data_IF_188559442298
#
_entry.id   IF_188559442298
#
_cell.length_a   1.000
_cell.length_b   1.000
_cell.length_c   1.000
_cell.angle_alpha   90.00
_cell.angle_beta   90.00
_cell.angle_gamma   90.00
#
_symmetry.space_group_name_H-M   'P 1'
#
loop_
_entity.id
_entity.type
_entity.pdbx_description
1 polymer ?
#
# COMPACT_ATOMS: atom_id res chain seq x y z
N UNK A 1 24.96 -1.23 -0.67
CA UNK A 1 24.59 -0.43 0.25
C UNK A 1 23.50 0.39 -0.60
N UNK A 2 22.78 1.10 -0.04
CA UNK A 2 21.66 2.16 -0.66
C UNK A 2 22.26 3.84 0.06
N UNK A 3 23.29 3.93 0.57
CA UNK A 3 24.02 4.83 0.62
C UNK A 3 24.30 5.92 -0.84
N UNK A 4 23.95 4.94 -2.21
CA UNK A 4 24.69 5.25 -3.40
C UNK A 4 23.22 5.93 -4.26
N UNK A 5 22.32 5.56 -3.95
CA UNK A 5 21.40 5.71 -5.14
C UNK A 5 20.39 6.85 -5.13
N UNK A 6 21.19 8.28 -5.12
CA UNK A 6 20.52 9.25 -5.08
C UNK A 6 19.82 9.54 -6.39
N UNK A 7 19.48 8.73 -7.62
CA UNK A 7 19.04 8.79 -9.17
C UNK A 7 18.29 7.80 -9.05
N UNK A 8 18.03 6.84 -8.04
CA UNK A 8 16.73 5.71 -8.31
C UNK A 8 15.12 6.58 -8.68
N UNK A 9 14.58 5.95 -8.99
CA UNK A 9 13.52 6.60 -9.08
C UNK A 9 12.75 6.09 -8.46
N UNK A 10 12.60 4.52 -8.09
CA UNK A 10 11.97 3.19 -7.33
C UNK A 10 13.11 2.74 -6.63
N UNK A 11 12.22 2.01 -5.59
CA UNK A 11 13.11 0.95 -4.59
C UNK A 11 12.10 -0.14 -4.66
N UNK A 12 12.43 -1.54 -5.11
CA UNK A 12 11.76 -2.45 -4.76
C UNK A 12 12.90 -3.59 -3.63
N UNK A 13 11.98 -3.80 -2.52
CA UNK A 13 12.53 -4.25 -1.81
C UNK A 13 12.00 -6.09 -1.81
N UNK A 14 12.79 -6.64 -2.12
CA UNK A 14 12.41 -8.27 -2.09
C UNK A 14 12.49 -8.87 -1.20
N UNK A 15 11.44 -10.00 -0.64
CA UNK A 15 12.05 -10.73 0.69
C UNK A 15 11.30 -12.08 0.45
N UNK A 16 11.79 -12.88 1.01
CA UNK A 16 11.25 -14.65 0.77
C UNK A 16 10.36 -14.89 1.72
N UNK A 17 8.66 -15.11 1.60
CA UNK A 17 8.03 -15.89 2.29
C UNK A 17 8.26 -17.11 3.13
N UNK A 18 9.24 -17.91 2.72
CA UNK A 18 9.69 -18.63 3.79
C UNK A 18 11.09 -18.23 4.96
N UNK A 19 11.67 -16.72 4.69
CA UNK A 19 12.53 -16.67 5.50
C UNK A 19 12.34 -15.16 6.32
N UNK A 20 12.05 -15.61 7.46
CA UNK A 20 11.95 -14.54 8.36
C UNK A 20 13.25 -13.36 8.32
N UNK A 21 14.37 -14.17 8.16
CA UNK A 21 15.59 -13.14 8.08
C UNK A 21 15.65 -12.04 6.81
N UNK A 22 15.42 -12.28 5.85
CA UNK A 22 14.88 -11.34 4.60
C UNK A 22 13.88 -10.82 4.67
N UNK A 23 13.25 -11.01 5.52
CA UNK A 23 11.45 -9.92 5.71
C UNK A 23 12.23 -9.37 7.10
N UNK A 24 13.14 -9.45 7.64
CA UNK A 24 13.97 -8.76 8.76
C UNK A 24 14.54 -7.55 7.98
N UNK A 25 15.43 -8.07 7.41
CA UNK A 25 16.27 -7.07 6.60
C UNK A 25 15.86 -6.00 5.66
N UNK A 26 14.15 -6.71 4.75
CA UNK A 26 13.45 -5.51 3.97
C UNK A 26 13.11 -4.77 5.29
N UNK A 27 12.18 -5.06 5.98
CA UNK A 27 11.96 -4.41 7.29
C UNK A 27 13.00 -2.67 7.69
N UNK A 28 14.46 -3.48 8.22
CA UNK A 28 15.42 -2.28 8.41
C UNK A 28 15.91 -1.81 7.09
N UNK A 29 15.68 -2.22 6.26
CA UNK A 29 15.98 -1.26 4.50
C UNK A 29 15.15 -0.27 4.43
N UNK A 30 13.59 -0.96 4.57
CA UNK A 30 12.35 0.02 4.45
C UNK A 30 12.70 1.10 5.55
N UNK A 31 12.93 0.93 6.78
CA UNK A 31 13.40 2.09 7.80
C UNK A 31 14.54 3.09 7.20
N UNK A 32 15.32 2.54 6.77
CA UNK A 32 16.27 3.60 6.72
C UNK A 32 16.12 4.52 5.31
N UNK A 33 15.19 3.91 4.23
CA UNK A 33 14.56 4.43 3.11
C UNK A 33 13.67 5.99 3.18
N UNK A 34 13.03 5.56 4.74
CA UNK A 34 11.73 6.55 5.07
C UNK A 34 12.32 7.45 6.20
N UNK A 35 12.81 7.16 6.84
CA UNK A 35 13.67 7.29 8.38
C UNK A 35 14.84 8.18 8.30
N UNK A 36 15.73 7.34 7.99
CA UNK A 36 17.19 7.92 7.76
C UNK A 36 17.26 8.80 6.31
N UNK A 37 17.03 8.54 5.57
CA UNK A 37 17.35 8.63 4.17
C UNK A 37 15.60 10.29 3.67
N UNK A 38 14.93 9.68 4.63
CA UNK A 38 13.97 10.60 4.20
C UNK A 38 13.59 10.84 3.06
N UNK A 39 13.04 9.44 1.85
CA UNK A 39 12.99 9.06 0.70
C UNK A 39 11.23 9.44 0.58
N UNK A 40 11.00 10.29 -0.64
CA UNK A 40 9.84 10.32 -0.93
C UNK A 40 9.56 9.77 -2.20
N UNK A 41 10.68 8.50 -2.27
CA UNK A 41 10.63 7.87 -4.02
C UNK A 41 9.64 6.63 -3.48
N UNK A 42 9.65 6.42 -4.79
CA UNK A 42 8.53 5.35 -5.31
C UNK A 42 9.19 3.61 -4.37
N UNK A 43 8.21 3.63 -3.21
CA UNK A 43 8.90 2.26 -2.61
C UNK A 43 7.97 0.92 -3.09
N UNK A 44 8.73 -0.35 -3.20
CA UNK A 44 7.37 -1.32 -2.73
C UNK A 44 7.94 -2.77 -2.32
N UNK A 45 7.29 -3.22 -1.54
CA UNK A 45 7.86 -4.20 -0.67
C UNK A 45 6.97 -5.34 -1.79
N UNK A 46 7.74 -6.57 -1.74
CA UNK A 46 7.85 -7.48 -2.76
C UNK A 46 7.78 -8.79 -1.54
N UNK A 47 7.04 -9.48 -1.42
CA UNK A 47 6.94 -11.07 -1.30
C UNK A 47 7.24 -11.67 -2.22
N UNK A 48 8.03 -12.62 -2.20
CA UNK A 48 8.29 -13.58 -3.09
C UNK A 48 8.60 -14.93 -2.64
N UNK A 49 8.17 -16.30 -3.32
CA UNK A 49 8.30 -17.47 -3.63
C UNK A 49 6.71 -17.93 -2.59
N UNK A 50 5.59 -17.26 -3.10
CA UNK A 50 4.78 -17.27 -2.58
C UNK A 50 3.68 -18.88 -2.83
N UNK A 51 4.16 -19.41 -3.39
CA UNK A 51 4.20 -20.80 -4.28
C UNK A 51 4.71 -21.59 -2.87
N UNK A 52 5.40 -21.28 -2.21
CA UNK A 52 5.93 -22.66 -1.19
C UNK A 52 5.05 -22.10 0.37
N UNK A 53 3.66 -22.43 0.20
CA UNK A 53 2.57 -22.13 1.13
C UNK A 53 2.71 -23.09 2.53
N UNK A 54 3.00 -24.28 2.25
CA UNK A 54 3.72 -24.94 3.39
C UNK A 54 5.00 -24.82 4.08
N UNK A 55 5.91 -23.79 3.51
CA UNK A 55 6.59 -23.10 4.05
C UNK A 55 6.68 -21.75 4.68
N UNK A 56 5.36 -21.72 4.44
CA UNK A 56 6.02 -19.99 4.69
C UNK A 56 5.63 -20.20 5.99
N UNK A 57 6.60 -18.63 6.24
CA UNK A 57 7.38 -18.59 7.77
C UNK A 57 6.61 -16.76 8.25
N UNK A 58 6.48 -15.84 6.46
CA UNK A 58 5.94 -14.49 6.84
C UNK A 58 4.49 -14.42 6.38
N UNK A 59 3.60 -14.16 6.97
CA UNK A 59 2.44 -14.37 6.58
C UNK A 59 1.98 -12.98 5.99
N UNK A 60 0.96 -13.00 5.09
CA UNK A 60 0.59 -11.81 3.84
C UNK A 60 0.00 -10.43 4.73
N UNK A 61 -0.45 -11.17 5.63
CA UNK A 61 -0.78 -9.66 7.01
C UNK A 61 0.37 -9.33 7.59
N UNK A 62 1.50 -9.76 7.90
CA UNK A 62 2.60 -9.18 8.11
C UNK A 62 3.16 -8.15 7.35
N UNK A 63 3.04 -8.42 6.08
CA UNK A 63 3.95 -8.28 4.89
C UNK A 63 3.00 -6.85 4.78
N UNK A 64 1.66 -6.76 4.63
CA UNK A 64 0.80 -5.62 4.71
C UNK A 64 1.63 -4.87 5.79
N UNK A 65 1.16 -5.46 6.97
CA UNK A 65 1.26 -4.46 7.99
C UNK A 65 2.63 -3.28 8.29
N UNK A 66 3.44 -4.09 7.79
CA UNK A 66 4.68 -3.15 7.40
C UNK A 66 4.84 -2.38 6.27
N UNK A 67 4.00 -2.73 4.81
CA UNK A 67 4.10 -2.04 3.76
C UNK A 67 2.96 -0.87 4.33
N UNK A 68 2.02 -0.93 4.75
CA UNK A 68 1.05 0.37 5.15
C UNK A 68 2.20 1.28 6.55
N UNK A 69 3.15 0.73 7.28
CA UNK A 69 4.02 1.35 8.36
C UNK A 69 4.65 2.24 7.54
N UNK A 70 5.13 1.31 6.80
CA UNK A 70 6.56 2.34 5.70
C UNK A 70 5.91 3.33 4.62
N UNK A 71 4.87 3.32 4.22
CA UNK A 71 3.55 4.10 3.25
C UNK A 71 4.03 3.42 1.98
N UNK A 72 4.13 2.08 1.78
CA UNK A 72 4.83 1.46 0.38
C UNK A 72 3.52 0.51 0.16
N UNK A 73 3.71 0.53 -1.48
CA UNK A 73 3.07 -0.65 -1.88
C UNK A 73 3.24 -2.11 -1.64
N UNK A 74 2.51 -2.73 -1.77
CA UNK A 74 2.99 -4.61 -1.21
C UNK A 74 2.35 -5.33 -2.13
N UNK A 75 2.98 -6.19 -2.77
CA UNK A 75 2.76 -7.12 -3.98
C UNK A 75 3.29 -8.75 -3.26
N UNK A 76 2.69 -9.51 -3.63
CA UNK A 76 2.81 -10.78 -3.71
C UNK A 76 3.58 -11.59 -5.05
N UNK A 77 4.50 -12.48 -5.49
CA UNK A 77 4.95 -13.11 -6.10
C UNK A 77 5.72 -14.23 -6.14
N UNK A 78 5.50 -15.02 -7.21
CA UNK A 78 6.32 -16.44 -7.40
C UNK A 78 7.05 -16.21 -8.51
N UNK A 79 8.50 -15.87 -8.61
CA UNK A 79 9.37 -15.68 -9.50
C UNK A 79 9.54 -17.12 -10.14
N UNK A 80 9.32 -18.34 -9.37
CA UNK A 80 9.78 -19.57 -10.18
C UNK A 80 8.39 -20.30 -10.96
N UNK A 81 7.35 -19.63 -10.78
CA UNK A 81 6.00 -20.15 -11.14
C UNK A 81 5.28 -18.24 -12.40
N UNK A 82 6.13 -17.86 -12.38
CA UNK A 82 6.15 -16.44 -13.32
C UNK A 82 4.52 -16.06 -12.82
N UNK A 83 4.21 -15.96 -11.52
CA UNK A 83 2.99 -15.28 -10.49
C UNK A 83 3.19 -14.07 -10.66
N UNK A 84 2.43 -13.06 -11.34
CA UNK A 84 2.45 -11.22 -11.02
C UNK A 84 3.19 -10.82 -10.59
N UNK A 85 4.67 -11.65 -11.90
CA UNK A 85 5.98 -10.70 -12.27
C UNK A 85 5.53 -9.48 -13.12
N UNK A 86 5.17 -9.70 -14.04
CA UNK A 86 4.23 -8.91 -15.12
C UNK A 86 3.61 -7.60 -14.36
N UNK A 87 2.70 -8.04 -13.43
CA UNK A 87 2.13 -6.74 -12.45
C UNK A 87 2.88 -6.31 -11.71
N UNK A 88 4.26 -6.70 -11.46
CA UNK A 88 4.56 -6.06 -10.37
C UNK A 88 5.40 -5.12 -11.47
N UNK A 89 5.78 -4.91 -12.70
CA UNK A 89 7.01 -4.47 -13.53
C UNK A 89 5.84 -3.31 -13.93
N UNK A 90 4.60 -3.74 -14.67
CA UNK A 90 3.71 -2.51 -15.04
C UNK A 90 3.39 -1.67 -13.38
N UNK A 91 3.00 -2.68 -12.52
CA UNK A 91 3.05 -1.36 -11.79
C UNK A 91 4.07 -0.81 -11.21
N UNK A 92 5.05 -0.82 -11.29
CA UNK A 92 6.58 -0.06 -11.18
C UNK A 92 6.35 0.84 -11.57
N UNK A 93 6.03 0.71 -13.10
CA UNK A 93 6.09 2.04 -14.56
C UNK A 93 5.16 3.03 -13.95
N UNK A 94 4.06 2.14 -13.63
CA UNK A 94 2.50 3.32 -13.32
C UNK A 94 3.23 4.33 -11.86
N UNK A 95 3.66 3.65 -11.00
CA UNK A 95 3.69 4.26 -9.54
C UNK A 95 4.76 5.43 -9.80
N UNK A 96 6.02 5.19 -10.21
CA UNK A 96 6.95 6.31 -11.40
C UNK A 96 6.24 7.23 -11.79
N UNK A 97 5.32 7.02 -12.94
CA UNK A 97 4.76 7.88 -13.42
C UNK A 97 3.81 9.05 -13.12
N UNK A 98 3.06 8.04 -12.08
CA UNK A 98 2.16 8.47 -10.92
C UNK A 98 2.86 9.57 -10.23
N UNK A 99 4.53 9.60 -9.74
CA UNK A 99 4.59 10.55 -8.82
C UNK A 99 5.40 11.74 -9.26
N UNK A 100 5.60 11.12 -10.49
CA UNK A 100 6.36 12.64 -11.62
C UNK A 100 5.29 13.32 -11.79
N UNK A 101 3.97 12.88 -12.06
CA UNK A 101 3.02 13.54 -12.85
C UNK A 101 2.62 14.57 -11.48
N UNK A 102 2.56 14.13 -10.47
CA UNK A 102 1.98 14.96 -8.95
C UNK A 102 3.29 15.93 -8.75
N UNK A 103 4.25 15.80 -8.82
CA UNK A 103 5.48 16.68 -8.87
C UNK A 103 5.37 17.55 -9.72
N UNK A 104 5.07 17.47 -10.69
CA UNK A 104 5.26 18.70 -12.16
C UNK A 104 3.92 19.24 -11.42
N UNK A 105 2.29 19.00 -10.93
CA UNK A 105 1.42 19.28 -10.99
C UNK A 105 1.65 20.60 -9.18
N UNK A 106 2.25 19.85 -8.44
CA UNK A 106 2.71 20.40 -7.10
C UNK A 106 3.15 21.75 -7.58
N UNK A 107 3.98 21.88 -8.30
CA UNK A 107 4.91 23.16 -8.74
C UNK A 107 4.57 24.15 -9.69
N UNK A 108 3.21 23.72 -10.53
CA UNK A 108 2.66 24.59 -11.42
C UNK A 108 1.74 25.62 -10.71
N UNK A 109 1.07 25.23 -9.66
CA UNK A 109 -0.28 25.87 -9.08
C UNK A 109 0.21 27.37 -8.09
N UNK A 110 0.09 28.36 -8.10
CA UNK A 110 0.42 29.32 -6.78
C UNK A 110 -0.98 28.93 -5.53
N UNK A 111 -0.25 28.92 -4.47
CA UNK A 111 -1.19 28.23 -3.35
C UNK A 111 -2.29 29.53 -2.89
N UNK A 112 -3.42 29.31 -3.69
CA UNK A 112 -4.40 29.90 -2.50
C UNK A 112 -4.52 29.51 -1.20
N UNK A 113 -4.18 30.20 -0.33
CA UNK A 113 -5.01 29.62 1.34
C UNK A 113 -6.16 29.60 1.17
N UNK A 114 -6.50 28.83 1.96
CA UNK A 114 -7.90 28.51 2.26
C UNK A 114 -7.88 28.81 3.70
N UNK A 115 -8.85 29.91 4.85
CA UNK A 115 -8.50 29.83 5.81
C UNK A 115 -9.18 28.88 6.56
N UNK A 116 -8.49 27.94 7.86
CA UNK A 116 -8.84 27.33 9.13
C UNK A 116 -10.18 28.27 9.56
N UNK A 117 -11.49 27.07 9.88
CA UNK A 117 -12.05 26.91 10.68
C UNK A 117 -11.83 25.65 11.79
N UNK A 118 -11.27 25.70 12.86
CA UNK A 118 -11.21 24.54 14.07
C UNK A 118 -12.38 24.09 14.15
N UNK A 119 -13.23 23.17 14.58
CA UNK A 119 -12.60 21.84 15.61
C UNK A 119 -13.76 21.09 15.28
N UNK A 120 -13.72 19.68 15.22
CA UNK A 120 -13.99 18.79 15.71
C UNK A 120 -13.80 17.13 15.14
N UNK A 121 -12.97 16.38 15.95
CA UNK A 121 -13.12 14.92 15.76
C UNK A 121 -14.06 14.15 15.12
N UNK A 122 -14.22 13.24 14.14
CA UNK A 122 -14.54 12.12 13.89
C UNK A 122 -13.62 11.25 12.83
N UNK A 123 -13.74 10.15 13.27
CA UNK A 123 -13.03 9.13 12.51
C UNK A 123 -13.46 8.14 11.81
N UNK A 124 -13.98 9.21 10.67
CA UNK A 124 -14.69 8.21 9.31
C UNK A 124 -14.51 9.20 8.24
N UNK A 125 -13.75 8.66 7.39
CA UNK A 125 -13.82 9.59 5.80
C UNK A 125 -13.14 9.08 4.45
N UNK A 126 -13.53 7.04 4.76
CA UNK A 126 -13.00 6.91 3.43
C UNK A 126 -14.08 5.61 2.88
N UNK A 127 -15.23 5.47 3.45
CA UNK A 127 -16.18 4.55 3.03
C UNK A 127 -17.58 4.57 2.58
N UNK A 128 -17.48 6.25 2.42
CA UNK A 128 -18.99 6.47 1.75
C UNK A 128 -18.80 6.69 0.89
N UNK A 129 -18.92 5.67 -0.13
CA UNK A 129 -18.91 5.68 -1.95
C UNK A 129 -20.29 4.42 -2.83
N UNK A 130 -20.17 3.15 -1.41
CA UNK A 130 -20.79 1.72 -2.05
C UNK A 130 -22.22 1.27 -1.61
N UNK A 131 -23.01 2.06 -0.69
CA UNK A 131 -24.22 1.91 -0.14
C UNK A 131 -24.92 2.65 -0.32
N UNK A 132 -25.64 3.19 -1.63
CA UNK A 132 -27.52 3.83 -1.65
C UNK A 132 -28.33 2.86 -1.27
N UNK A 133 -28.94 2.32 -0.25
CA UNK A 133 -29.63 1.98 0.00
C UNK A 133 -30.78 2.55 -0.15
N UNK A 134 -31.88 2.11 -1.49
CA UNK A 134 -33.19 2.53 -1.48
C UNK A 134 -34.54 1.95 -0.87
N UNK A 135 -34.65 2.63 0.24
CA UNK A 135 -35.84 2.18 1.47
C UNK A 135 -37.25 2.20 0.31
N UNK A 136 -38.35 1.15 1.14
CA UNK A 136 -39.67 1.21 0.99
C UNK A 136 -40.28 0.57 2.07
N UNK A 137 -41.34 1.18 2.45
CA UNK A 137 -41.69 0.80 4.02
C UNK A 137 -43.11 0.27 3.64
N UNK A 138 -43.34 -0.64 4.86
CA UNK A 138 -44.58 -0.80 5.24
C UNK A 138 -44.68 -2.45 6.36
N UNK A 139 -44.77 -1.89 7.38
CA UNK A 139 -45.66 -2.17 8.66
C UNK A 139 -46.43 -3.18 8.69
N UNK A 140 -46.73 -3.52 10.43
CA UNK A 140 -47.15 -4.34 10.88
C UNK A 140 -48.33 -5.61 10.79
N UNK A 141 -47.96 -6.84 11.65
CA UNK A 141 -49.13 -7.42 12.53
C UNK A 141 -49.88 -8.64 11.67
N UNK A 142 -49.65 -9.61 12.40
CA UNK A 142 -50.65 -11.23 12.90
C UNK A 142 -49.95 -11.96 12.31
N UNK A 143 -49.92 -13.13 13.02
CA UNK A 143 -50.03 -13.62 13.92
C UNK A 143 -50.86 -14.93 13.41
N UNK A 144 -50.98 -16.33 14.44
CA UNK A 144 -51.69 -17.45 14.06
C UNK A 144 -51.54 -18.54 12.93
N UNK A 145 -50.92 -19.78 13.54
CA UNK A 145 -51.88 -21.26 13.09
C UNK A 145 -52.19 -21.38 11.56
N UNK A 146 -51.52 -22.32 10.86
CA UNK A 146 -51.80 -24.02 10.85
C UNK A 146 -50.93 -24.83 10.46
#
# INVERSE_FOLDING_TARGET
DISVCSACDAFIIVYSVQDIHSFNYAKHKLHTLRHNLETDRVCILVANKVDLVRKRRVTTDDGRAVAQKYTCKYIETSAGLNLKVDDLLVGIVRQIKLKLKNDLESKTLPRVHKPESEQQKDQKGFFKRLFRKKQKKTSCSNMTQL
#
